data_IF_785181204632
#
_entry.id   IF_785181204632
#
_cell.length_a   1.000
_cell.length_b   1.000
_cell.length_c   1.000
_cell.angle_alpha   90.00
_cell.angle_beta   90.00
_cell.angle_gamma   90.00
#
_symmetry.space_group_name_H-M   'P 1'
#
loop_
_entity.id
_entity.type
_entity.pdbx_description
1 polymer ?
#
# COMPACT_ATOMS: atom_id res chain seq x y z
N UNK A 1 21.40 -5.13 8.37
CA UNK A 1 20.30 -5.86 8.37
C UNK A 1 19.03 -4.25 8.18
N UNK A 2 18.80 -3.82 7.55
CA UNK A 2 18.08 -2.90 7.63
C UNK A 2 16.21 -2.79 7.25
N UNK A 3 15.56 -2.38 7.52
CA UNK A 3 13.61 -2.43 7.67
C UNK A 3 13.55 -1.40 7.68
N UNK A 4 12.70 -0.99 6.76
CA UNK A 4 12.16 0.50 6.45
C UNK A 4 10.42 0.45 5.52
N UNK A 5 9.85 0.86 6.36
CA UNK A 5 8.37 0.74 5.75
C UNK A 5 7.98 2.41 5.10
N UNK A 6 7.73 2.15 4.01
CA UNK A 6 7.40 3.05 2.71
C UNK A 6 5.77 3.18 2.68
N UNK A 7 5.39 4.39 2.93
CA UNK A 7 4.07 4.60 2.38
C UNK A 7 3.84 5.11 1.35
N UNK A 8 3.02 4.50 0.40
CA UNK A 8 2.61 5.03 -1.13
C UNK A 8 0.89 5.51 -0.88
N UNK A 9 1.17 6.37 -1.68
CA UNK A 9 -0.31 7.16 -1.46
C UNK A 9 -0.77 7.41 -2.62
N UNK A 10 -2.49 7.02 -2.62
CA UNK A 10 -2.99 7.37 -4.53
C UNK A 10 -2.98 6.06 -5.02
N UNK A 11 -4.07 6.04 -5.72
CA UNK A 11 -4.59 5.20 -6.85
C UNK A 11 -3.26 4.79 -7.73
N UNK A 12 -2.79 5.74 -8.42
CA UNK A 12 -1.95 5.61 -9.47
C UNK A 12 -0.39 4.88 -8.71
N UNK A 13 -0.13 5.36 -7.70
CA UNK A 13 1.01 4.72 -6.89
C UNK A 13 1.00 3.37 -6.42
N UNK A 14 -0.52 3.39 -5.85
CA UNK A 14 -0.17 1.70 -5.01
C UNK A 14 -0.86 0.48 -5.95
N UNK A 15 -1.42 1.13 -7.78
CA UNK A 15 -1.41 0.42 -8.38
C UNK A 15 -0.15 -0.25 -9.08
N UNK A 16 0.38 0.81 -9.36
CA UNK A 16 1.96 0.54 -9.60
C UNK A 16 2.71 -0.47 -8.93
N UNK A 17 2.87 0.33 -7.42
CA UNK A 17 3.92 -0.67 -6.60
C UNK A 17 2.97 -2.15 -6.88
N UNK A 18 1.89 -2.44 -6.56
CA UNK A 18 1.43 -3.97 -6.87
C UNK A 18 2.14 -4.39 -8.21
N UNK A 19 1.77 -3.76 -9.17
CA UNK A 19 2.72 -4.58 -10.77
C UNK A 19 4.10 -4.51 -10.55
N UNK A 20 4.90 -3.38 -9.79
CA UNK A 20 6.27 -3.60 -9.66
C UNK A 20 6.78 -4.81 -9.08
N UNK A 21 5.89 -5.49 -8.28
CA UNK A 21 6.38 -6.65 -7.62
C UNK A 21 6.35 -5.60 -6.24
N UNK A 22 6.64 -4.76 -6.03
CA UNK A 22 6.81 -4.79 -4.63
C UNK A 22 5.96 -4.97 -3.14
N UNK A 23 6.46 -5.64 -2.29
CA UNK A 23 5.67 -6.12 -1.26
C UNK A 23 4.94 -5.15 -0.42
N UNK A 24 3.88 -5.56 -0.46
CA UNK A 24 2.76 -4.14 0.17
C UNK A 24 2.35 -5.20 1.64
N UNK A 25 2.97 -4.49 2.30
CA UNK A 25 2.28 -5.32 4.09
C UNK A 25 0.92 -4.83 4.21
N UNK A 26 0.36 -3.93 4.34
CA UNK A 26 -0.98 -3.25 4.37
C UNK A 26 -1.30 -2.31 3.05
N UNK A 27 -2.61 -2.61 3.28
CA UNK A 27 -3.13 -1.51 2.32
C UNK A 27 -4.55 -0.90 3.01
N UNK A 28 -4.60 -0.04 3.31
CA UNK A 28 -5.75 1.31 3.93
C UNK A 28 -6.66 1.75 2.50
N UNK A 29 -7.72 1.31 2.90
CA UNK A 29 -8.90 1.87 1.84
C UNK A 29 -10.50 2.32 2.57
N UNK A 30 -10.72 3.13 1.69
CA UNK A 30 -11.60 4.21 2.51
C UNK A 30 -12.87 3.81 2.41
N UNK A 31 -13.14 3.40 3.07
CA UNK A 31 -14.88 2.93 3.39
C UNK A 31 -15.82 3.43 2.61
N UNK A 32 -16.78 2.24 1.43
CA UNK A 32 -17.64 2.57 0.87
C UNK A 32 -16.96 2.91 -0.31
N UNK A 33 -16.22 3.21 -0.46
CA UNK A 33 -15.01 3.80 -2.02
C UNK A 33 -15.51 2.98 -2.79
N UNK A 34 -15.59 2.66 -3.84
CA UNK A 34 -15.95 2.30 -5.12
C UNK A 34 -15.94 2.42 -6.44
N UNK A 35 -14.42 3.51 -6.32
CA UNK A 35 -13.78 3.98 -7.30
C UNK A 35 -13.40 2.73 -7.99
N UNK A 36 -13.33 2.47 -9.54
CA UNK A 36 -12.78 1.90 -10.37
C UNK A 36 -11.42 1.49 -10.07
N UNK A 37 -10.51 1.86 -9.62
CA UNK A 37 -9.24 1.88 -9.83
C UNK A 37 -8.75 1.18 -8.11
N UNK A 38 -9.84 1.85 -7.20
CA UNK A 38 -9.44 1.27 -5.73
C UNK A 38 -10.19 -0.44 -6.07
N UNK A 39 -11.10 -0.59 -6.31
CA UNK A 39 -11.31 -1.88 -6.72
C UNK A 39 -10.51 -2.37 -7.39
N UNK A 40 -9.64 -2.43 -8.59
CA UNK A 40 -8.85 -2.84 -9.15
C UNK A 40 -7.36 -3.11 -8.04
N UNK A 41 -7.33 -1.92 -7.33
CA UNK A 41 -6.30 -2.26 -5.88
C UNK A 41 -6.17 -3.16 -5.02
N UNK A 42 -7.91 -3.40 -5.25
CA UNK A 42 -8.56 -4.33 -3.68
C UNK A 42 -8.24 -5.83 -4.39
N UNK A 43 -8.27 -5.95 -5.72
CA UNK A 43 -8.33 -7.10 -6.10
C UNK A 43 -6.74 -7.46 -6.67
N UNK A 44 -5.68 -6.72 -6.93
CA UNK A 44 -4.31 -7.01 -6.54
C UNK A 44 -4.07 -7.31 -4.88
N UNK A 45 -4.39 -6.60 -4.21
CA UNK A 45 -4.26 -6.90 -3.37
C UNK A 45 -4.06 -8.39 -2.70
N UNK A 46 -6.06 -8.89 -2.83
CA UNK A 46 -6.05 -10.34 -2.45
C UNK A 46 -5.09 -11.05 -3.41
N UNK A 47 -4.83 -10.90 -4.61
CA UNK A 47 -3.61 -11.80 -5.22
C UNK A 47 -2.74 -11.98 -4.46
N UNK A 48 -2.02 -11.39 -3.64
CA UNK A 48 -0.79 -11.10 -2.86
C UNK A 48 -0.86 -11.30 -1.35
N UNK A 49 -2.13 -11.63 -1.10
CA UNK A 49 -2.80 -11.79 0.42
C UNK A 49 -2.02 -10.62 1.24
N UNK A 50 -2.28 -9.11 0.57
CA UNK A 50 -2.03 -7.98 1.78
C UNK A 50 -3.48 -7.76 2.43
N UNK A 51 -2.77 -7.55 3.82
CA UNK A 51 -3.86 -7.04 4.63
C UNK A 51 -4.79 -5.82 4.14
N UNK A 52 -6.00 -6.10 4.12
CA UNK A 52 -6.85 -4.88 3.93
C UNK A 52 -7.26 -4.41 4.45
N UNK A 53 -7.46 -2.86 5.19
CA UNK A 53 -8.36 -2.56 6.27
C UNK A 53 -9.08 -1.62 5.42
N UNK A 54 -10.69 -1.26 5.94
CA UNK A 54 -11.07 -0.17 5.18
C UNK A 54 -11.46 1.09 6.73
N UNK A 55 -11.26 1.66 6.30
CA UNK A 55 -11.23 2.89 7.45
C UNK A 55 -12.18 4.91 7.14
N UNK A 56 -12.15 5.01 7.67
CA UNK A 56 -12.72 6.42 7.44
C UNK A 56 -11.81 7.39 7.04
N UNK A 57 -12.23 8.26 6.08
CA UNK A 57 -11.47 9.97 5.54
C UNK A 57 -10.73 10.24 6.52
N UNK A 58 -11.18 9.93 7.22
CA UNK A 58 -10.12 11.08 8.67
C UNK A 58 -8.77 10.17 8.64
N UNK A 59 -8.81 9.07 9.39
CA UNK A 59 -7.88 7.98 9.34
C UNK A 59 -7.19 7.99 8.73
N UNK A 60 -7.51 8.34 7.23
CA UNK A 60 -6.92 8.14 5.88
C UNK A 60 -5.45 9.48 6.26
N UNK A 61 -6.67 10.90 6.29
CA UNK A 61 -5.36 11.79 6.48
C UNK A 61 -4.65 11.72 7.48
N UNK A 62 -4.80 11.42 8.75
CA UNK A 62 -4.00 11.41 9.68
C UNK A 62 -2.86 10.55 9.13
N UNK A 63 -3.26 9.24 8.62
CA UNK A 63 -1.98 8.98 8.50
C UNK A 63 -1.27 9.42 7.08
N UNK A 64 -1.91 9.54 6.14
CA UNK A 64 -1.26 10.33 5.35
C UNK A 64 -0.68 11.67 5.36
N UNK A 65 0.78 11.28 4.41
CA UNK A 65 2.22 12.27 4.66
C UNK A 65 1.91 13.41 3.96
N UNK A 66 1.19 13.35 2.53
CA UNK A 66 1.19 14.12 1.38
C UNK A 66 -0.09 14.49 1.45
N UNK A 67 -1.25 14.01 2.16
CA UNK A 67 -2.79 14.90 1.41
C UNK A 67 -3.10 14.20 0.23
N UNK A 68 -2.74 13.19 -0.65
CA UNK A 68 -3.51 13.07 -1.64
C UNK A 68 -3.32 11.54 -1.54
N UNK A 69 -3.99 11.15 -0.76
CA UNK A 69 -3.88 9.62 -0.76
C UNK A 69 -5.13 9.23 -1.61
N UNK A 70 -5.74 9.63 -1.92
CA UNK A 70 -7.17 9.25 -3.36
C UNK A 70 -7.91 8.25 -2.78
N UNK A 71 -8.04 8.21 -1.27
CA UNK A 71 -8.63 7.23 -0.27
C UNK A 71 -7.86 5.49 -0.58
N UNK A 72 -6.69 5.80 -1.13
CA UNK A 72 -6.19 4.04 -0.74
C UNK A 72 -4.25 4.94 -0.33
N UNK A 73 -4.07 4.35 0.71
CA UNK A 73 -2.86 4.16 1.38
C UNK A 73 -2.08 3.09 1.35
N UNK A 74 -0.72 2.08 1.22
CA UNK A 74 -0.56 1.23 1.00
C UNK A 74 1.03 1.21 1.93
N UNK A 75 1.34 0.33 2.85
CA UNK A 75 2.40 0.28 3.43
C UNK A 75 3.38 -0.76 2.49
N UNK A 76 4.53 -0.58 2.38
CA UNK A 76 5.85 -1.62 1.55
C UNK A 76 6.73 -1.71 2.67
N UNK A 77 6.95 -3.00 2.71
CA UNK A 77 7.88 -3.18 3.58
C UNK A 77 9.41 -3.31 2.58
N UNK A 78 10.36 -2.48 2.96
CA UNK A 78 11.67 -2.17 2.49
C UNK A 78 12.81 -2.54 2.96
N UNK A 79 12.93 -4.12 2.80
CA UNK A 79 14.05 -4.88 3.52
C UNK A 79 15.50 -4.34 2.54
N UNK A 80 16.50 -4.16 2.88
CA UNK A 80 17.95 -4.72 2.42
C UNK A 80 18.35 -5.83 2.98
N UNK A 81 18.55 -6.85 1.99
CA UNK A 81 19.44 -7.63 2.02
C UNK A 81 20.90 -8.07 2.12
N UNK A 82 21.48 -7.66 2.39
CA UNK A 82 22.92 -7.75 2.61
C UNK A 82 23.34 -8.20 2.88
N UNK A 83 22.44 -9.36 3.04
CA UNK A 83 22.92 -10.58 3.24
C UNK A 83 22.63 -11.38 2.74
N UNK A 84 23.24 -11.51 1.98
CA UNK A 84 23.41 -11.92 1.07
C UNK A 84 24.11 -12.44 0.78
N UNK A 85 23.94 -12.40 1.12
CA UNK A 85 24.62 -13.07 0.84
C UNK A 85 25.46 -13.11 1.42
N UNK A 86 26.31 -13.20 1.50
CA UNK A 86 26.61 -13.78 1.93
C UNK A 86 26.71 -14.51 1.98
N UNK A 87 26.41 -14.64 1.58
CA UNK A 87 26.84 -15.72 2.06
C UNK A 87 26.85 -16.03 1.69
#
# INVERSE_FOLDING_TARGET
MRYEELTIEGRNAVLEAFRSGKTIDKLFVLDGCQDGPVRTIVREAKKYDTIINYVVKERLDQMSETGKHQGVIAYAAAYEYAEVEDM
#
